data_IF_769002638479
#
_entry.id   IF_769002638479
#
_cell.length_a   1.000
_cell.length_b   1.000
_cell.length_c   1.000
_cell.angle_alpha   90.00
_cell.angle_beta   90.00
_cell.angle_gamma   90.00
#
_symmetry.space_group_name_H-M   'P 1'
#
loop_
_entity.id
_entity.type
_entity.pdbx_description
1 polymer ?
#
# COMPACT_ATOMS: atom_id res chain seq x y z
N UNK A 1 -53.29 -9.20 35.82
CA UNK A 1 -53.36 -7.71 35.52
C UNK A 1 -52.26 -6.85 36.50
N UNK A 2 -51.11 -6.69 35.23
CA UNK A 2 -51.21 -5.23 34.55
C UNK A 2 -50.48 -4.30 35.94
N UNK A 3 -48.79 -4.00 35.60
CA UNK A 3 -48.13 -2.89 35.30
C UNK A 3 -48.40 -1.78 36.15
N UNK A 4 -47.32 -1.03 36.58
CA UNK A 4 -46.51 -0.15 35.65
C UNK A 4 -45.41 0.62 37.06
N UNK A 5 -44.19 1.44 36.88
CA UNK A 5 -43.39 1.53 35.53
C UNK A 5 -41.96 2.32 35.92
N UNK A 6 -41.19 1.94 35.15
CA UNK A 6 -39.43 2.48 35.17
C UNK A 6 -39.96 4.12 35.35
N UNK A 7 -38.74 5.52 35.86
CA UNK A 7 -37.29 5.64 35.27
C UNK A 7 -36.52 6.61 36.63
N UNK A 8 -36.01 7.41 35.60
CA UNK A 8 -34.35 6.51 35.65
C UNK A 8 -33.52 7.54 36.88
N UNK A 9 -32.07 7.44 37.28
CA UNK A 9 -31.43 8.60 38.10
C UNK A 9 -30.52 9.35 37.22
N UNK A 10 -30.38 10.76 36.06
CA UNK A 10 -29.67 11.49 35.96
C UNK A 10 -28.51 11.45 36.90
N UNK A 11 -27.14 11.69 35.89
CA UNK A 11 -26.11 12.36 36.26
C UNK A 11 -25.72 13.02 35.38
N UNK A 12 -25.30 14.19 35.29
CA UNK A 12 -25.37 14.91 34.19
C UNK A 12 -23.80 16.03 35.07
N UNK A 13 -23.17 15.71 33.67
CA UNK A 13 -22.23 17.07 33.30
C UNK A 13 -21.26 17.40 34.13
N UNK A 14 -19.93 16.96 34.34
CA UNK A 14 -18.77 17.83 34.06
C UNK A 14 -17.48 17.16 33.22
N UNK A 15 -17.73 18.19 32.09
CA UNK A 15 -16.79 17.92 30.81
C UNK A 15 -15.99 18.78 30.85
N UNK A 16 -14.53 18.31 31.91
CA UNK A 16 -12.95 19.03 32.18
C UNK A 16 -12.68 18.42 30.73
N UNK A 17 -12.12 19.78 29.84
CA UNK A 17 -11.39 20.27 29.01
C UNK A 17 -9.79 20.16 29.69
N UNK A 18 -9.31 18.60 29.47
CA UNK A 18 -8.25 18.82 29.75
C UNK A 18 -7.52 19.22 28.77
N UNK A 19 -6.72 20.53 28.75
CA UNK A 19 -5.77 21.00 27.42
C UNK A 19 -4.80 19.66 27.88
N UNK A 20 -4.74 19.49 26.24
CA UNK A 20 -3.57 18.19 26.18
C UNK A 20 -2.94 19.10 25.33
N UNK A 21 -1.48 19.76 25.88
CA UNK A 21 -0.32 20.04 25.36
C UNK A 21 -0.09 18.94 24.56
N UNK A 22 0.27 18.97 23.57
CA UNK A 22 1.13 17.91 22.06
C UNK A 22 2.57 17.38 22.86
N UNK A 23 2.79 15.92 23.13
CA UNK A 23 4.23 16.30 23.29
C UNK A 23 4.36 16.51 21.84
N UNK A 24 5.91 17.69 21.76
CA UNK A 24 6.71 18.13 20.67
C UNK A 24 7.65 16.48 20.27
N UNK A 25 7.52 16.14 19.43
CA UNK A 25 8.19 15.16 18.74
C UNK A 25 9.26 16.01 17.67
N UNK A 26 10.64 15.89 18.34
CA UNK A 26 12.08 16.27 17.53
C UNK A 26 11.76 15.53 15.82
N UNK A 27 11.19 16.37 15.00
CA UNK A 27 11.23 15.58 13.83
C UNK A 27 12.44 15.92 13.11
N UNK A 28 13.55 15.27 13.60
CA UNK A 28 14.73 16.04 12.88
C UNK A 28 15.39 14.56 12.03
N UNK A 29 14.82 15.17 10.46
CA UNK A 29 15.12 14.46 9.36
C UNK A 29 14.08 13.94 8.36
N UNK A 30 13.63 15.21 7.36
CA UNK A 30 13.58 14.68 6.24
C UNK A 30 12.49 14.09 5.96
N UNK A 31 11.09 14.58 5.25
CA UNK A 31 10.24 14.64 4.21
C UNK A 31 9.32 15.74 4.07
N UNK A 32 9.36 16.15 2.86
CA UNK A 32 7.57 17.18 3.09
C UNK A 32 7.51 18.86 3.08
N UNK A 33 8.64 19.26 2.71
CA UNK A 33 9.09 20.78 2.75
C UNK A 33 8.54 21.34 1.26
N UNK A 34 8.57 20.42 0.24
CA UNK A 34 7.95 20.81 -1.28
C UNK A 34 6.76 20.76 -1.29
N UNK A 35 5.63 19.99 -1.23
CA UNK A 35 4.28 20.70 -1.10
C UNK A 35 3.14 21.12 -1.16
N UNK A 36 4.15 22.26 -0.19
CA UNK A 36 2.93 23.57 0.45
C UNK A 36 3.26 24.47 -0.44
N UNK A 37 4.11 24.54 -1.16
CA UNK A 37 4.60 25.81 -2.31
C UNK A 37 4.08 25.06 -3.43
N UNK A 38 4.11 24.01 -3.93
CA UNK A 38 3.54 23.81 -5.03
C UNK A 38 1.90 23.25 -4.92
N UNK A 39 1.20 23.54 -4.41
CA UNK A 39 0.26 22.84 -4.16
C UNK A 39 -0.51 24.48 -3.69
N UNK A 40 -0.04 25.74 -3.32
CA UNK A 40 -0.09 27.44 -3.47
C UNK A 40 0.22 27.86 -4.32
N UNK A 41 1.15 27.30 -5.29
CA UNK A 41 1.33 28.22 -6.68
C UNK A 41 0.48 27.72 -7.63
N UNK A 42 -0.26 26.40 -7.80
CA UNK A 42 -1.21 25.70 -8.70
C UNK A 42 -2.66 26.86 -9.29
N UNK A 43 -1.67 28.16 -9.46
CA UNK A 43 -2.69 29.30 -10.51
C UNK A 43 -2.36 28.11 -11.59
N UNK A 44 -3.62 27.06 -11.67
CA UNK A 44 -3.80 26.95 -13.25
C UNK A 44 -4.51 28.45 -13.92
N UNK A 45 -3.56 28.65 -14.93
CA UNK A 45 -4.00 30.26 -15.39
C UNK A 45 -5.37 30.01 -15.74
N UNK A 46 -6.60 30.70 -14.99
CA UNK A 46 -7.88 30.78 -15.18
C UNK A 46 -8.27 31.68 -16.86
N UNK A 47 -8.41 30.51 -17.91
CA UNK A 47 -9.11 31.22 -18.78
C UNK A 47 -10.14 32.35 -18.41
N UNK A 48 -10.80 32.90 -18.79
CA UNK A 48 -11.70 34.18 -18.48
C UNK A 48 -13.05 33.52 -18.06
N UNK A 49 -13.35 32.02 -18.26
CA UNK A 49 -14.78 30.85 -18.13
C UNK A 49 -14.49 30.03 -17.10
N UNK A 50 -13.73 30.60 -16.10
CA UNK A 50 -13.16 29.02 -15.32
C UNK A 50 -13.92 28.44 -14.47
N UNK A 51 -15.16 29.25 -14.46
CA UNK A 51 -16.89 28.35 -13.50
C UNK A 51 -16.74 27.34 -13.66
N UNK A 52 -16.69 26.72 -14.96
CA UNK A 52 -17.43 25.19 -15.62
C UNK A 52 -16.56 24.16 -15.91
N UNK A 53 -15.19 24.15 -15.48
CA UNK A 53 -14.12 23.09 -15.12
C UNK A 53 -14.17 21.87 -14.41
N UNK A 54 -14.08 20.68 -14.31
CA UNK A 54 -14.27 19.50 -13.85
C UNK A 54 -13.38 19.55 -12.68
N UNK A 55 -11.71 20.38 -12.81
CA UNK A 55 -10.66 20.73 -11.66
C UNK A 55 -10.77 21.44 -10.57
N UNK A 56 -11.65 22.91 -11.07
CA UNK A 56 -12.03 23.93 -10.36
C UNK A 56 -12.86 23.32 -8.91
N UNK A 57 -14.05 22.87 -8.75
CA UNK A 57 -14.43 22.04 -7.75
C UNK A 57 -13.41 21.04 -6.57
N UNK A 58 -12.92 20.45 -7.31
CA UNK A 58 -11.75 19.14 -6.60
C UNK A 58 -10.42 21.07 -5.84
N UNK A 59 -10.01 21.50 -6.70
CA UNK A 59 -8.88 22.08 -6.13
C UNK A 59 -9.94 23.49 -4.89
N UNK A 60 -10.80 23.39 -5.10
CA UNK A 60 -11.70 24.17 -4.01
C UNK A 60 -11.71 23.64 -2.38
N UNK A 61 -12.46 22.10 -2.96
CA UNK A 61 -12.32 21.29 -1.57
C UNK A 61 -10.91 20.92 -1.24
N UNK A 62 -10.03 20.61 -1.48
CA UNK A 62 -8.51 20.35 -1.37
C UNK A 62 -8.11 21.67 -0.21
N UNK A 63 -8.45 23.10 -0.18
CA UNK A 63 -7.67 24.09 -0.05
C UNK A 63 -8.11 23.73 2.03
N UNK A 64 -9.29 23.28 2.48
CA UNK A 64 -9.47 23.38 3.60
C UNK A 64 -8.71 22.28 4.26
N UNK A 65 -8.16 21.25 3.50
CA UNK A 65 -7.78 20.14 4.42
C UNK A 65 -6.26 20.56 4.43
N UNK A 66 -5.27 21.25 3.11
CA UNK A 66 -4.45 21.60 3.44
C UNK A 66 -3.88 22.30 4.53
N UNK A 67 -4.99 23.51 4.60
CA UNK A 67 -4.82 24.31 5.69
C UNK A 67 -4.57 23.91 7.28
N UNK A 68 -5.53 22.68 7.30
CA UNK A 68 -5.72 21.78 8.38
C UNK A 68 -4.44 21.14 8.35
N UNK A 69 -3.79 20.62 7.87
CA UNK A 69 -3.03 20.02 7.76
C UNK A 69 -1.41 20.97 8.43
N UNK A 70 -1.27 22.31 7.40
CA UNK A 70 -0.25 22.93 8.29
C UNK A 70 -0.16 23.03 9.40
N UNK A 71 -0.79 23.27 9.66
CA UNK A 71 -1.39 23.06 11.68
C UNK A 71 -1.38 22.79 12.49
N UNK A 72 -1.43 21.28 11.55
CA UNK A 72 -1.08 20.27 12.76
C UNK A 72 0.76 20.05 12.76
N UNK A 73 1.12 19.87 11.46
CA UNK A 73 2.02 19.73 11.13
C UNK A 73 3.25 20.64 10.88
N UNK A 74 3.53 22.12 11.22
CA UNK A 74 4.16 23.05 11.04
C UNK A 74 5.38 22.82 10.79
N UNK A 75 6.41 21.74 10.93
CA UNK A 75 7.99 21.62 10.91
C UNK A 75 8.22 20.96 9.41
N UNK A 76 6.58 20.55 9.03
CA UNK A 76 6.80 19.85 7.64
C UNK A 76 7.11 21.38 6.32
N UNK A 77 6.63 22.77 7.27
CA UNK A 77 6.53 23.72 6.40
C UNK A 77 8.14 24.72 6.36
N UNK A 78 8.98 24.30 7.72
CA UNK A 78 9.87 24.97 8.00
C UNK A 78 11.42 24.61 7.86
N UNK A 79 11.67 23.35 7.65
CA UNK A 79 12.52 22.42 7.37
C UNK A 79 13.57 22.36 5.93
N UNK A 80 13.46 23.17 4.73
CA UNK A 80 13.54 23.38 3.43
C UNK A 80 15.04 23.80 3.62
N UNK A 81 16.02 24.37 4.52
CA UNK A 81 16.58 25.10 4.39
C UNK A 81 18.39 24.51 5.18
N UNK A 82 18.28 22.99 5.66
CA UNK A 82 19.91 22.77 6.07
C UNK A 82 19.46 21.10 6.35
N UNK A 83 19.87 20.45 4.91
CA UNK A 83 20.32 19.09 5.82
C UNK A 83 21.54 18.75 5.06
N UNK A 84 22.73 18.63 4.96
CA UNK A 84 23.77 17.89 4.52
C UNK A 84 23.60 16.22 4.00
N UNK A 85 24.17 16.50 2.72
CA UNK A 85 24.14 15.21 1.71
C UNK A 85 24.22 14.14 2.20
N UNK A 86 24.97 13.59 3.63
CA UNK A 86 25.40 12.95 3.79
C UNK A 86 24.63 11.59 4.54
N UNK A 87 23.22 12.26 4.92
CA UNK A 87 22.42 11.61 6.01
C UNK A 87 21.11 11.09 4.97
N UNK A 88 21.20 11.08 3.89
CA UNK A 88 20.33 10.93 3.11
C UNK A 88 20.26 9.53 2.52
N UNK A 89 21.11 8.78 2.33
CA UNK A 89 21.70 7.19 2.17
C UNK A 89 21.21 6.46 3.15
N UNK A 90 20.43 6.55 3.93
CA UNK A 90 20.35 5.33 4.96
C UNK A 90 18.77 5.16 5.18
N UNK A 91 17.71 5.69 4.76
CA UNK A 91 16.16 5.85 4.83
C UNK A 91 15.43 5.78 3.35
N UNK A 92 16.40 6.01 2.35
CA UNK A 92 15.37 5.40 0.72
C UNK A 92 14.53 3.62 0.95
N UNK A 93 13.29 3.73 0.71
CA UNK A 93 12.55 2.74 0.10
C UNK A 93 11.93 1.73 1.46
N UNK A 94 11.76 2.12 2.23
CA UNK A 94 10.29 1.36 2.89
C UNK A 94 9.42 1.22 1.69
N UNK A 95 9.16 0.87 1.04
CA UNK A 95 8.17 0.79 0.13
C UNK A 95 6.91 -0.05 0.37
N UNK A 96 6.08 -0.35 0.69
CA UNK A 96 4.95 -0.67 1.47
C UNK A 96 4.98 -2.86 1.07
N UNK A 97 6.13 -3.08 0.47
CA UNK A 97 6.82 -4.69 0.18
C UNK A 97 8.27 -4.59 0.41
N UNK A 98 8.67 -3.67 0.36
CA UNK A 98 10.74 -3.85 0.68
C UNK A 98 10.24 -3.99 2.68
N UNK A 99 9.89 -5.16 2.90
CA UNK A 99 10.28 -5.88 4.05
C UNK A 99 11.41 -6.92 3.23
N UNK A 100 12.58 -6.81 4.14
CA UNK A 100 14.13 -7.26 3.38
C UNK A 100 13.55 -8.64 2.51
N UNK A 101 12.74 -9.22 3.64
CA UNK A 101 12.63 -10.87 2.17
C UNK A 101 12.51 -10.56 0.97
N UNK A 102 11.79 -9.16 0.12
CA UNK A 102 11.22 -8.78 -1.16
C UNK A 102 12.79 -8.68 -1.52
N UNK A 103 13.88 -7.83 -1.02
CA UNK A 103 15.10 -7.37 -1.67
C UNK A 103 15.71 -8.82 -1.25
N UNK A 104 15.98 -9.85 -0.36
CA UNK A 104 16.27 -11.38 -0.42
C UNK A 104 15.59 -11.78 -1.57
N UNK A 105 14.65 -12.46 -1.32
CA UNK A 105 13.54 -12.94 -3.01
C UNK A 105 13.89 -12.39 -4.23
N UNK A 106 14.27 -11.16 -4.63
CA UNK A 106 14.46 -10.69 -5.63
C UNK A 106 16.24 -10.53 -5.86
N UNK A 107 17.01 -11.01 -4.68
CA UNK A 107 18.56 -11.43 -4.97
C UNK A 107 18.71 -12.87 -5.49
N UNK A 108 18.01 -13.75 -5.01
CA UNK A 108 18.03 -15.23 -5.20
C UNK A 108 17.09 -15.88 -6.03
N UNK A 109 16.03 -14.95 -7.08
CA UNK A 109 15.29 -15.18 -7.91
C UNK A 109 16.18 -16.01 -9.06
N UNK A 110 15.51 -16.85 -10.01
CA UNK A 110 16.15 -17.57 -11.28
C UNK A 110 16.25 -16.37 -12.25
N UNK A 111 15.08 -15.48 -11.95
CA UNK A 111 14.85 -14.35 -12.94
C UNK A 111 15.79 -13.15 -12.85
N UNK A 112 16.80 -12.95 -11.84
CA UNK A 112 17.45 -11.63 -11.78
C UNK A 112 18.44 -11.82 -12.13
N UNK A 113 18.93 -10.67 -12.99
CA UNK A 113 20.03 -10.73 -14.06
C UNK A 113 21.61 -9.85 -13.68
N UNK A 114 21.54 -9.31 -11.83
CA UNK A 114 22.50 -8.82 -11.69
C UNK A 114 23.31 -9.80 -10.18
N UNK A 115 23.56 -10.82 -10.81
CA UNK A 115 24.39 -11.64 -9.91
C UNK A 115 24.94 -13.31 -10.59
N UNK A 116 25.31 -13.41 -11.62
CA UNK A 116 25.65 -14.88 -12.16
C UNK A 116 26.17 -14.51 -13.22
N UNK A 117 27.48 -14.63 -13.08
CA UNK A 117 28.34 -14.54 -14.33
C UNK A 117 28.11 -15.86 -15.39
N UNK A 118 27.15 -17.10 -15.20
CA UNK A 118 26.96 -18.38 -15.91
C UNK A 118 25.25 -18.13 -15.96
N UNK A 119 25.44 -18.10 -17.55
CA UNK A 119 24.43 -17.66 -18.26
C UNK A 119 23.12 -19.28 -17.67
N UNK A 120 22.20 -19.42 -16.92
CA UNK A 120 21.54 -20.34 -16.45
C UNK A 120 20.70 -20.37 -17.59
N UNK A 121 19.69 -21.62 -17.76
CA UNK A 121 18.72 -22.30 -18.56
C UNK A 121 17.32 -20.93 -18.62
N UNK A 122 17.05 -20.70 -17.42
CA UNK A 122 16.20 -19.97 -17.13
C UNK A 122 15.84 -18.58 -17.79
N UNK A 123 17.36 -18.01 -18.00
CA UNK A 123 17.74 -16.52 -18.32
C UNK A 123 17.79 -16.37 -20.07
N UNK A 124 18.01 -17.54 -20.63
CA UNK A 124 18.24 -18.31 -21.95
C UNK A 124 16.79 -18.30 -22.35
N UNK A 125 15.67 -19.07 -21.56
CA UNK A 125 14.48 -19.08 -22.51
C UNK A 125 13.73 -17.76 -22.09
N UNK A 126 14.02 -16.53 -21.54
CA UNK A 126 13.22 -15.29 -20.86
C UNK A 126 14.10 -14.33 -22.14
N UNK A 127 15.55 -14.40 -22.58
CA UNK A 127 15.88 -13.23 -23.28
C UNK A 127 15.61 -13.96 -25.04
N UNK A 128 15.35 -15.58 -24.98
CA UNK A 128 14.43 -16.06 -26.44
C UNK A 128 13.12 -15.47 -26.72
N UNK A 129 12.26 -15.50 -25.14
CA UNK A 129 11.01 -14.78 -25.02
C UNK A 129 10.58 -13.72 -25.71
N UNK A 130 11.64 -12.79 -24.96
CA UNK A 130 11.70 -11.27 -25.20
C UNK A 130 12.24 -10.89 -26.68
N UNK A 131 12.85 -11.65 -27.39
CA UNK A 131 13.92 -11.43 -28.99
C UNK A 131 12.45 -11.65 -30.13
N UNK A 132 11.42 -13.12 -29.23
CA UNK A 132 10.50 -13.72 -30.36
C UNK A 132 9.93 -12.67 -30.23
N UNK A 133 9.31 -11.74 -29.69
CA UNK A 133 8.03 -10.70 -29.57
C UNK A 133 8.67 -9.18 -29.79
N UNK A 134 9.99 -9.18 -29.89
CA UNK A 134 10.33 -7.94 -30.43
C UNK A 134 10.53 -8.09 -32.07
N UNK A 135 10.26 -8.82 -32.58
CA UNK A 135 9.98 -9.62 -33.92
C UNK A 135 8.98 -9.55 -34.66
N UNK A 136 7.46 -9.75 -33.22
CA UNK A 136 6.39 -9.67 -33.76
C UNK A 136 5.71 -9.04 -33.07
N UNK A 137 5.75 -7.26 -32.94
CA UNK A 137 5.37 -6.58 -32.60
C UNK A 137 4.47 -5.29 -33.64
N UNK A 138 4.67 -6.51 -34.82
CA UNK A 138 3.74 -5.77 -36.33
C UNK A 138 2.95 -6.71 -36.26
N UNK A 139 2.45 -7.74 -35.59
CA UNK A 139 0.66 -8.05 -36.06
C UNK A 139 -0.05 -7.53 -35.31
N UNK A 140 -0.91 -6.66 -35.96
CA UNK A 140 -1.68 -5.47 -35.93
C UNK A 140 -3.10 -6.52 -35.23
N UNK A 141 -3.55 -6.38 -34.43
CA UNK A 141 -4.61 -6.75 -33.58
C UNK A 141 -6.00 -5.87 -34.52
N UNK A 142 -7.01 -6.48 -34.30
CA UNK A 142 -8.04 -5.39 -34.87
C UNK A 142 -8.71 -4.83 -34.17
N UNK A 143 -8.44 -3.27 -34.59
CA UNK A 143 -8.46 -2.57 -33.74
C UNK A 143 -9.82 -1.81 -33.32
N UNK A 144 -11.08 -2.76 -33.60
CA UNK A 144 -12.01 -2.12 -33.43
C UNK A 144 -12.95 -2.10 -32.28
N UNK A 145 -12.61 -2.52 -31.27
CA UNK A 145 -13.31 -2.51 -29.93
C UNK A 145 -12.24 -1.99 -28.69
N UNK A 146 -11.73 -0.49 -29.31
CA UNK A 146 -11.20 0.78 -28.32
C UNK A 146 -12.42 1.60 -28.18
N UNK A 147 -13.11 1.26 -26.99
CA UNK A 147 -13.96 2.18 -26.25
C UNK A 147 -13.40 3.14 -26.24
N UNK A 148 -13.72 4.50 -27.02
CA UNK A 148 -13.81 5.53 -26.95
C UNK A 148 -13.51 6.54 -25.48
N UNK A 149 -12.85 6.87 -25.08
CA UNK A 149 -12.41 7.74 -23.43
C UNK A 149 -13.72 8.75 -23.93
N UNK A 150 -14.86 8.37 -23.04
CA UNK A 150 -16.51 9.30 -23.72
C UNK A 150 -15.98 10.88 -23.18
N UNK A 151 -16.71 11.39 -24.23
CA UNK A 151 -16.55 13.22 -24.15
C UNK A 151 -17.48 13.68 -23.91
N UNK A 152 -16.84 14.00 -22.60
CA UNK A 152 -17.74 15.25 -21.75
C UNK A 152 -17.10 16.61 -21.53
N UNK A 153 -17.49 17.28 -21.83
CA UNK A 153 -17.04 18.66 -22.72
C UNK A 153 -16.31 19.67 -22.06
N UNK A 154 -15.75 20.25 -22.84
CA UNK A 154 -14.42 20.90 -22.28
C UNK A 154 -12.95 20.56 -21.21
N UNK A 155 -11.96 20.19 -21.98
CA UNK A 155 -10.97 20.01 -21.50
C UNK A 155 -10.37 21.38 -20.64
N UNK A 156 -10.20 21.12 -18.93
CA UNK A 156 -8.97 22.43 -18.51
C UNK A 156 -7.73 23.21 -19.28
N UNK A 157 -7.17 21.93 -19.85
CA UNK A 157 -5.54 21.81 -20.23
C UNK A 157 -5.36 22.25 -21.94
N UNK A 158 -7.17 21.81 -22.62
CA UNK A 158 -6.90 21.79 -24.08
C UNK A 158 -6.55 20.40 -24.12
N UNK A 159 -6.42 19.66 -23.44
CA UNK A 159 -5.68 17.95 -23.30
C UNK A 159 -6.27 16.87 -22.64
N UNK A 160 -7.50 15.91 -23.12
CA UNK A 160 -8.14 15.06 -22.53
C UNK A 160 -7.45 13.81 -21.23
N UNK A 161 -6.72 13.42 -21.79
CA UNK A 161 -5.79 12.36 -20.71
C UNK A 161 -4.74 12.91 -19.94
N UNK A 162 -4.39 14.50 -19.71
CA UNK A 162 -3.33 15.09 -19.46
C UNK A 162 -4.81 15.52 -17.95
N UNK A 163 -5.93 16.13 -18.51
CA UNK A 163 -6.92 16.56 -17.54
C UNK A 163 -7.06 15.17 -16.53
N UNK A 164 -7.54 13.82 -17.27
CA UNK A 164 -7.98 12.71 -16.48
C UNK A 164 -6.82 12.87 -16.06
N UNK A 165 -5.75 12.40 -16.34
CA UNK A 165 -4.31 12.25 -15.27
C UNK A 165 -4.38 13.36 -13.78
N UNK A 166 -4.31 14.84 -14.64
CA UNK A 166 -4.49 15.70 -12.65
C UNK A 166 -5.65 15.24 -12.14
N UNK A 167 -7.63 14.97 -12.95
CA UNK A 167 -8.38 14.65 -12.14
C UNK A 167 -7.99 13.53 -10.92
N UNK A 168 -7.58 12.07 -11.65
CA UNK A 168 -6.94 10.81 -10.96
C UNK A 168 -6.23 11.45 -10.17
N UNK A 169 -5.60 12.12 -10.02
CA UNK A 169 -4.25 12.63 -8.62
C UNK A 169 -4.47 13.54 -7.78
N UNK A 170 -6.03 14.42 -8.58
CA UNK A 170 -6.11 15.36 -7.52
C UNK A 170 -7.05 14.81 -6.66
N UNK A 171 -7.93 13.62 -6.79
CA UNK A 171 -9.19 12.75 -6.71
C UNK A 171 -8.42 11.90 -5.31
N UNK A 172 -7.12 11.63 -5.63
CA UNK A 172 -6.50 10.57 -4.58
C UNK A 172 -5.77 11.72 -3.49
N UNK A 173 -4.91 12.69 -3.81
CA UNK A 173 -5.02 13.99 -2.72
C UNK A 173 -5.61 13.82 -1.51
N UNK A 174 -7.30 14.38 -2.10
CA UNK A 174 -8.38 14.70 -1.69
C UNK A 174 -8.54 13.60 -0.49
N UNK A 175 -8.74 12.40 -1.03
CA UNK A 175 -9.44 11.46 -0.12
C UNK A 175 -8.22 10.94 1.09
N UNK A 176 -7.41 10.71 0.61
CA UNK A 176 -5.90 10.70 1.32
C UNK A 176 -5.86 12.03 2.65
N UNK A 177 -5.74 13.18 1.81
CA UNK A 177 -6.36 13.73 3.23
C UNK A 177 -7.41 13.73 4.05
N UNK A 178 -8.66 13.26 3.56
CA UNK A 178 -9.89 13.73 4.62
C UNK A 178 -9.94 12.15 5.13
N UNK A 179 -8.37 10.77 4.69
CA UNK A 179 -8.52 10.16 6.02
C UNK A 179 -7.60 10.18 6.92
N UNK A 180 -6.21 11.20 6.84
CA UNK A 180 -5.69 11.85 7.48
C UNK A 180 -6.44 12.32 8.86
N UNK A 181 -6.78 13.64 8.18
CA UNK A 181 -7.83 14.64 9.02
C UNK A 181 -8.66 13.28 10.23
N UNK A 182 -8.91 12.54 10.38
CA UNK A 182 -10.21 11.34 11.08
C UNK A 182 -8.63 10.86 12.14
N UNK A 183 -7.50 10.36 11.41
CA UNK A 183 -6.75 9.70 12.06
C UNK A 183 -5.89 10.26 13.96
N UNK A 184 -6.32 9.49 14.45
CA UNK A 184 -5.46 9.82 16.19
C UNK A 184 -5.27 8.43 16.88
N UNK A 185 -4.91 8.40 17.50
CA UNK A 185 -3.97 6.86 18.38
C UNK A 185 -2.55 7.29 18.55
N UNK A 186 -2.25 6.01 19.21
CA UNK A 186 -0.76 5.35 19.56
C UNK A 186 -0.42 4.69 17.78
N UNK A 187 -1.45 4.60 17.33
CA UNK A 187 -1.52 3.70 15.85
C UNK A 187 -0.83 4.58 15.18
N UNK A 188 0.31 4.34 14.22
CA UNK A 188 1.11 5.02 13.49
C UNK A 188 1.22 4.59 11.88
N UNK A 189 0.74 3.53 11.62
CA UNK A 189 1.38 2.36 10.40
C UNK A 189 0.28 3.25 9.10
N UNK A 190 -1.21 3.25 9.29
CA UNK A 190 -2.16 3.84 8.30
C UNK A 190 -1.64 5.28 8.24
N UNK A 191 -1.16 5.89 9.32
CA UNK A 191 -0.86 7.76 9.22
C UNK A 191 0.62 7.64 8.23
N UNK A 192 1.71 6.97 8.67
CA UNK A 192 2.56 6.96 7.89
C UNK A 192 2.40 6.23 6.18
N UNK A 193 1.60 5.47 5.78
CA UNK A 193 1.22 5.03 4.62
C UNK A 193 0.37 6.31 4.15
N UNK A 194 -0.40 6.88 4.37
CA UNK A 194 -1.13 8.06 3.71
C UNK A 194 -0.56 9.64 3.41
N UNK A 195 0.60 9.42 4.69
CA UNK A 195 1.90 10.64 3.99
C UNK A 195 2.46 10.29 3.17
N UNK A 196 2.81 8.99 3.11
CA UNK A 196 3.75 8.14 1.93
C UNK A 196 3.23 8.33 0.67
N UNK A 197 1.90 7.82 0.33
CA UNK A 197 0.63 7.94 -0.55
C UNK A 197 0.96 9.66 -0.87
N UNK A 198 1.03 10.56 -0.09
CA UNK A 198 0.66 11.89 -0.50
C UNK A 198 1.86 12.81 -1.34
N UNK A 199 2.85 11.92 -0.40
CA UNK A 199 4.45 12.52 -1.32
C UNK A 199 4.17 12.35 -2.71
N UNK A 200 3.85 10.49 -2.72
CA UNK A 200 3.94 10.32 -4.41
C UNK A 200 3.19 10.52 -5.00
N UNK A 201 2.09 11.73 -4.57
CA UNK A 201 0.93 12.34 -5.75
C UNK A 201 1.36 13.61 -5.91
N UNK A 202 2.01 14.31 -4.74
CA UNK A 202 2.82 15.17 -4.91
C UNK A 202 4.04 15.27 -5.89
N UNK A 203 4.70 14.68 -5.86
CA UNK A 203 5.69 14.14 -7.28
C UNK A 203 5.24 14.06 -8.88
N UNK A 204 3.78 13.24 -8.59
CA UNK A 204 3.27 12.99 -9.58
C UNK A 204 2.38 14.58 -10.13
N UNK A 205 1.92 15.14 -9.53
CA UNK A 205 1.24 16.50 -9.94
C UNK A 205 2.16 17.62 -10.26
N UNK A 206 3.45 17.45 -9.66
CA UNK A 206 5.10 18.45 -10.24
C UNK A 206 5.19 17.85 -11.64
N UNK A 207 5.42 16.50 -11.77
CA UNK A 207 5.66 15.79 -13.31
C UNK A 207 4.55 16.51 -14.21
N UNK A 208 3.29 16.25 -14.17
CA UNK A 208 1.76 16.41 -14.78
C UNK A 208 2.33 18.15 -14.82
N UNK A 209 1.88 18.96 -14.09
CA UNK A 209 2.29 20.39 -14.50
C UNK A 209 3.69 21.02 -15.68
N UNK A 210 4.84 19.85 -15.62
CA UNK A 210 6.13 19.93 -16.05
C UNK A 210 5.52 19.42 -17.82
N UNK A 211 4.73 18.54 -17.55
CA UNK A 211 4.05 17.88 -19.20
C UNK A 211 2.93 19.11 -19.46
N UNK A 212 1.91 19.33 -18.44
CA UNK A 212 0.95 20.72 -18.93
C UNK A 212 2.06 21.86 -20.35
N UNK A 213 2.78 22.23 -19.45
CA UNK A 213 3.71 23.27 -20.32
C UNK A 213 3.91 23.19 -21.31
N UNK A 214 4.34 21.99 -21.80
CA UNK A 214 4.47 21.46 -22.95
C UNK A 214 3.46 21.42 -23.95
N UNK A 215 2.47 22.04 -24.05
CA UNK A 215 1.23 22.10 -24.50
C UNK A 215 1.07 23.15 -25.36
N UNK A 216 0.45 22.89 -26.89
CA UNK A 216 -0.08 21.93 -27.52
C UNK A 216 -0.48 20.83 -27.36
N UNK A 217 0.95 20.56 -27.48
CA UNK A 217 2.05 18.53 -28.10
C UNK A 217 2.32 18.02 -26.89
N UNK A 218 1.90 17.09 -26.44
CA UNK A 218 2.65 15.95 -25.29
C UNK A 218 3.70 16.26 -25.62
N UNK A 219 4.92 15.69 -24.75
CA UNK A 219 6.23 15.04 -25.03
C UNK A 219 5.96 13.58 -25.32
N UNK A 220 7.31 13.27 -26.24
CA UNK A 220 6.61 11.62 -26.43
C UNK A 220 6.76 10.42 -25.59
N UNK A 221 5.97 9.36 -25.31
CA UNK A 221 5.96 8.79 -24.28
C UNK A 221 7.07 7.81 -23.98
N UNK A 222 8.02 7.87 -24.73
CA UNK A 222 9.32 7.05 -24.12
C UNK A 222 10.30 8.25 -23.24
N UNK A 223 10.07 9.37 -23.70
CA UNK A 223 10.50 10.76 -23.03
C UNK A 223 9.83 10.42 -21.56
N UNK A 224 8.48 10.74 -21.61
CA UNK A 224 7.57 10.56 -20.45
C UNK A 224 8.15 9.30 -19.42
N UNK A 225 7.93 7.95 -20.14
CA UNK A 225 8.91 6.86 -19.21
C UNK A 225 10.25 6.82 -18.32
N UNK A 226 11.26 7.59 -19.29
CA UNK A 226 12.26 7.37 -19.12
C UNK A 226 12.59 9.01 -17.85
N UNK A 227 11.91 10.00 -18.22
CA UNK A 227 11.85 10.94 -16.58
C UNK A 227 11.19 10.46 -15.92
N UNK A 228 10.00 9.41 -15.97
CA UNK A 228 9.76 8.42 -14.59
C UNK A 228 10.83 7.59 -14.31
N UNK A 229 11.79 7.78 -14.89
CA UNK A 229 12.88 6.11 -14.26
C UNK A 229 12.43 4.94 -14.35
N UNK A 230 11.39 4.69 -15.97
CA UNK A 230 10.81 3.36 -15.79
C UNK A 230 11.64 2.46 -16.55
N UNK A 231 12.23 0.96 -15.78
CA UNK A 231 12.80 0.13 -16.31
C UNK A 231 12.25 -0.23 -18.11
N UNK A 232 13.37 -0.73 -18.56
CA UNK A 232 13.26 -1.97 -19.89
C UNK A 232 11.52 -2.63 -20.03
N UNK A 233 11.50 -3.34 -18.92
CA UNK A 233 10.36 -4.36 -19.02
C UNK A 233 8.70 -3.61 -18.74
N UNK A 234 9.53 -2.25 -17.79
CA UNK A 234 8.18 -1.86 -17.49
C UNK A 234 7.60 -0.51 -19.11
N UNK A 235 8.57 -0.33 -19.85
CA UNK A 235 8.40 0.50 -20.76
C UNK A 235 8.12 -0.68 -21.79
N UNK A 236 8.47 -1.69 -22.31
CA UNK A 236 8.16 -2.85 -22.85
C UNK A 236 6.29 -2.93 -23.20
N UNK A 237 5.93 -3.45 -21.50
CA UNK A 237 4.40 -3.35 -21.51
C UNK A 237 4.08 -1.72 -21.31
N UNK A 238 4.24 -1.06 -21.26
CA UNK A 238 3.05 0.19 -21.55
C UNK A 238 3.39 0.46 -22.51
N UNK A 239 3.91 0.65 -23.44
CA UNK A 239 4.51 0.96 -25.07
C UNK A 239 3.27 -0.66 -25.73
N UNK A 240 3.65 -1.27 -25.41
CA UNK A 240 2.55 -2.29 -25.85
C UNK A 240 1.24 -2.59 -25.92
N UNK A 241 0.52 -1.73 -25.14
CA UNK A 241 -0.74 -1.56 -24.42
C UNK A 241 -1.09 -0.09 -24.81
N UNK A 242 -0.06 0.81 -24.96
CA UNK A 242 -0.65 2.27 -25.52
C UNK A 242 -0.24 2.11 -27.09
N UNK A 243 0.22 1.67 -27.47
CA UNK A 243 0.06 1.76 -29.36
C UNK A 243 -1.08 1.45 -29.49
N UNK A 244 -1.65 0.22 -29.74
CA UNK A 244 -2.57 -0.19 -29.74
C UNK A 244 -3.92 0.46 -29.73
N UNK A 245 -4.04 1.57 -28.59
CA UNK A 245 -4.80 1.90 -28.06
C UNK A 245 -4.57 3.26 -28.79
N UNK A 246 -3.91 3.91 -29.29
CA UNK A 246 -3.59 5.22 -29.41
C UNK A 246 -3.44 6.30 -28.70
N UNK A 247 -2.89 5.94 -27.21
CA UNK A 247 -3.28 6.74 -26.10
C UNK A 247 -1.75 7.04 -25.48
N UNK A 248 -1.37 7.79 -24.92
CA UNK A 248 0.21 8.32 -24.35
C UNK A 248 0.09 8.41 -22.98
N UNK A 249 -1.14 8.96 -21.99
CA UNK A 249 -0.91 9.21 -20.69
C UNK A 249 -1.53 8.12 -19.57
N UNK A 250 -2.50 7.24 -20.85
CA UNK A 250 -4.05 6.89 -20.11
C UNK A 250 -4.47 5.45 -20.56
N UNK A 251 -4.34 4.04 -20.42
CA UNK A 251 -4.59 2.95 -21.11
C UNK A 251 -5.88 2.15 -20.63
N UNK A 252 -6.69 1.57 -21.37
CA UNK A 252 -7.40 0.36 -20.50
C UNK A 252 -6.79 -0.70 -19.59
N UNK A 253 -7.21 -0.63 -18.74
CA UNK A 253 -6.65 -1.35 -17.46
C UNK A 253 -6.67 -2.78 -18.25
N UNK A 254 -7.57 -3.78 -19.39
CA UNK A 254 -7.78 -5.16 -19.22
C UNK A 254 -6.81 -4.86 -20.65
N UNK A 255 -5.90 -3.61 -21.52
CA UNK A 255 -5.00 -3.70 -22.43
C UNK A 255 -3.78 -4.24 -21.47
N UNK A 256 -3.33 -3.56 -20.39
CA UNK A 256 -2.37 -3.43 -19.59
C UNK A 256 -2.38 -5.04 -18.74
N UNK A 257 -3.23 -5.25 -18.28
CA UNK A 257 -3.58 -6.87 -17.77
C UNK A 257 -3.40 -8.16 -19.06
N UNK A 258 -3.53 -7.79 -20.59
CA UNK A 258 -3.61 -8.59 -21.07
C UNK A 258 -2.14 -9.01 -21.05
N UNK A 259 -1.17 -7.43 -21.71
CA UNK A 259 -0.05 -7.99 -21.76
C UNK A 259 0.64 -7.69 -20.74
N UNK A 260 0.79 -7.99 -19.30
CA UNK A 260 1.49 -8.47 -17.78
C UNK A 260 0.97 -9.34 -18.17
N UNK A 261 0.23 -10.16 -18.23
CA UNK A 261 -0.38 -11.68 -18.58
C UNK A 261 1.01 -12.12 -19.31
N UNK A 262 0.33 -11.51 -20.69
CA UNK A 262 1.84 -12.08 -22.22
C UNK A 262 3.49 -12.01 -21.86
N UNK A 263 3.54 -11.32 -21.37
CA UNK A 263 4.90 -11.01 -20.51
C UNK A 263 5.50 -11.74 -19.75
N UNK A 264 4.99 -12.33 -18.70
CA UNK A 264 5.11 -12.31 -17.48
C UNK A 264 4.63 -13.71 -16.97
N UNK A 265 3.36 -13.92 -17.21
CA UNK A 265 2.54 -15.56 -17.20
C UNK A 265 2.76 -16.66 -17.04
N UNK A 266 4.07 -16.77 -17.65
CA UNK A 266 4.93 -18.12 -17.77
C UNK A 266 5.40 -18.13 -15.91
N UNK A 267 5.98 -17.20 -15.72
CA UNK A 267 6.12 -17.23 -14.27
C UNK A 267 5.45 -17.55 -13.21
N UNK A 268 3.98 -17.52 -13.48
CA UNK A 268 3.48 -18.17 -12.74
C UNK A 268 3.01 -19.13 -12.72
N UNK A 269 2.91 -19.81 -14.52
CA UNK A 269 2.10 -20.80 -14.39
C UNK A 269 2.89 -22.05 -14.72
N UNK A 270 4.36 -21.99 -14.78
CA UNK A 270 5.28 -22.89 -14.49
C UNK A 270 5.62 -23.43 -12.92
N UNK A 271 5.63 -22.70 -12.15
CA UNK A 271 5.03 -23.14 -10.85
C UNK A 271 3.77 -23.44 -9.95
N UNK A 272 2.91 -22.73 -10.31
CA UNK A 272 1.75 -22.08 -9.63
C UNK A 272 0.39 -22.12 -10.85
N UNK A 273 0.27 -23.20 -11.55
CA UNK A 273 -0.96 -23.13 -12.95
C UNK A 273 -2.08 -22.61 -12.17
N UNK A 274 -2.61 -23.03 -10.95
CA UNK A 274 -4.09 -22.29 -10.68
C UNK A 274 -4.16 -21.00 -10.00
N UNK A 275 -3.03 -20.25 -9.92
CA UNK A 275 -3.27 -19.25 -9.50
C UNK A 275 -2.53 -17.84 -10.41
N UNK A 276 -2.25 -18.40 -11.63
CA UNK A 276 -2.26 -17.38 -13.01
C UNK A 276 -3.73 -16.26 -12.81
N UNK A 277 -4.60 -16.59 -12.94
CA UNK A 277 -5.78 -15.15 -12.73
C UNK A 277 -5.27 -14.44 -11.63
N UNK A 278 -5.06 -15.29 -10.49
CA UNK A 278 -5.11 -14.72 -8.86
C UNK A 278 -4.29 -13.40 -9.16
N UNK A 279 -2.69 -14.04 -9.14
CA UNK A 279 -1.66 -13.16 -9.55
C UNK A 279 -2.05 -11.91 -10.18
N UNK A 280 -2.47 -12.26 -11.18
CA UNK A 280 -2.92 -11.32 -12.44
C UNK A 280 -3.75 -10.23 -11.72
N UNK A 281 -4.82 -10.52 -11.48
CA UNK A 281 -5.52 -9.46 -10.74
C UNK A 281 -5.01 -8.84 -8.80
N UNK A 282 -4.03 -9.05 -8.04
CA UNK A 282 -3.74 -8.72 -7.40
C UNK A 282 -2.39 -7.82 -8.22
N UNK A 283 -1.98 -8.31 -9.45
CA UNK A 283 -1.31 -6.95 -9.99
C UNK A 283 -1.90 -5.98 -10.26
N UNK A 284 -3.18 -5.92 -10.69
CA UNK A 284 -4.03 -5.05 -11.19
C UNK A 284 -4.84 -4.16 -9.70
N UNK A 285 -4.91 -4.83 -9.12
CA UNK A 285 -5.37 -4.51 -7.56
C UNK A 285 -4.36 -3.35 -7.66
N UNK A 286 -2.45 -3.30 -7.80
CA UNK A 286 -2.04 -2.31 -7.12
C UNK A 286 -1.90 -1.39 -7.71
N UNK A 287 -2.42 -0.97 -8.63
CA UNK A 287 -2.62 -0.08 -10.14
C UNK A 287 -3.90 0.40 -10.01
N UNK A 288 -4.95 0.11 -9.08
CA UNK A 288 -5.93 0.62 -9.57
C UNK A 288 -6.31 1.02 -7.98
N UNK A 289 -7.40 2.20 -7.92
CA UNK A 289 -7.89 2.72 -6.09
C UNK A 289 -9.22 2.02 -6.23
N UNK A 290 -9.34 1.33 -6.80
CA UNK A 290 -10.97 0.38 -6.30
C UNK A 290 -11.72 0.98 -7.22
N UNK A 291 -13.09 1.73 -6.48
CA UNK A 291 -13.95 2.30 -7.11
C UNK A 291 -13.42 3.70 -6.90
N UNK A 292 -12.77 4.65 -6.44
CA UNK A 292 -12.03 5.44 -6.08
C UNK A 292 -12.53 6.63 -7.63
N UNK A 293 -11.81 6.02 -8.38
CA UNK A 293 -11.31 6.57 -9.88
C UNK A 293 -11.60 5.63 -11.31
N UNK A 294 -12.32 5.58 -11.90
CA UNK A 294 -12.57 4.93 -12.71
C UNK A 294 -11.88 3.77 -13.48
N UNK A 295 -11.99 2.52 -12.33
CA UNK A 295 -11.14 1.29 -12.66
C UNK A 295 -11.19 0.75 -13.70
N UNK A 296 -11.40 0.84 -14.92
CA UNK A 296 -11.59 0.74 -16.23
C UNK A 296 -10.09 1.37 -16.86
N UNK A 297 -9.44 2.41 -16.31
CA UNK A 297 -8.63 2.84 -16.81
C UNK A 297 -7.29 3.08 -16.03
N UNK A 298 -6.03 2.98 -16.29
CA UNK A 298 -4.66 3.11 -15.70
C UNK A 298 -3.43 4.33 -16.39
N UNK A 299 -3.24 5.15 -15.67
CA UNK A 299 -1.98 6.29 -15.62
C UNK A 299 -0.77 5.50 -15.80
N UNK A 300 0.01 5.96 -17.15
CA UNK A 300 1.32 6.35 -16.53
C UNK A 300 1.80 5.84 -15.63
N UNK A 301 1.60 7.25 -14.64
CA UNK A 301 1.91 7.43 -13.26
C UNK A 301 1.77 6.36 -12.51
N UNK A 302 0.03 5.63 -12.50
CA UNK A 302 -0.54 4.56 -12.15
C UNK A 302 0.61 3.47 -12.02
N UNK A 303 0.71 3.38 -13.14
CA UNK A 303 1.51 1.88 -13.65
C UNK A 303 3.27 1.90 -13.06
N UNK A 304 4.13 2.59 -13.54
CA UNK A 304 4.94 3.14 -13.24
C UNK A 304 4.99 3.34 -11.37
N UNK A 305 4.12 3.68 -11.13
CA UNK A 305 4.65 4.38 -9.76
C UNK A 305 4.30 2.62 -8.90
N UNK A 306 3.46 1.82 -9.26
CA UNK A 306 3.05 0.59 -9.17
C UNK A 306 4.44 -0.44 -8.44
N UNK A 307 5.08 -0.26 -9.68
CA UNK A 307 6.22 -0.94 -9.93
C UNK A 307 8.00 -0.04 -9.39
N UNK A 308 7.76 0.82 -9.40
CA UNK A 308 8.98 2.02 -8.85
C UNK A 308 9.87 1.15 -8.20
N UNK A 309 11.30 0.78 -8.71
CA UNK A 309 12.32 0.50 -7.80
C UNK A 309 12.10 -1.01 -7.47
N UNK A 310 11.06 -2.20 -8.02
CA UNK A 310 10.79 -3.12 -8.20
C UNK A 310 11.66 -3.74 -9.54
N UNK A 311 12.22 -5.06 -9.44
CA UNK A 311 12.39 -6.24 -10.37
C UNK A 311 11.33 -6.84 -10.66
N UNK A 312 10.34 -6.68 -12.09
CA UNK A 312 9.25 -6.81 -12.21
C UNK A 312 9.42 -8.48 -12.24
N UNK A 313 10.27 -9.11 -13.04
CA UNK A 313 10.06 -10.81 -13.16
C UNK A 313 10.19 -11.55 -11.75
N UNK A 314 11.19 -11.12 -10.45
CA UNK A 314 11.24 -11.81 -9.88
C UNK A 314 10.42 -11.11 -8.33
N UNK A 315 9.76 -10.01 -8.86
CA UNK A 315 8.93 -9.50 -7.61
C UNK A 315 7.06 -9.96 -8.41
N UNK A 316 7.08 -10.40 -9.20
CA UNK A 316 5.83 -11.37 -9.76
C UNK A 316 5.87 -12.91 -9.60
N UNK A 317 6.79 -13.33 -9.27
CA UNK A 317 7.45 -14.71 -8.76
C UNK A 317 7.05 -14.20 -7.11
N UNK A 318 7.29 -13.50 -6.66
CA UNK A 318 7.15 -12.86 -4.81
C UNK A 318 5.87 -12.84 -5.00
N UNK A 319 5.13 -12.27 -5.75
CA UNK A 319 3.57 -11.92 -5.76
C UNK A 319 2.68 -13.65 -5.65
N UNK A 320 3.50 -14.55 -6.41
CA UNK A 320 2.95 -15.83 -7.29
C UNK A 320 3.30 -17.06 -5.30
N UNK A 321 4.31 -16.56 -5.02
CA UNK A 321 4.69 -17.20 -4.16
C UNK A 321 3.48 -16.27 -2.67
N UNK A 322 3.52 -15.33 -2.28
CA UNK A 322 2.37 -15.11 -1.52
C UNK A 322 1.02 -15.31 -1.69
N UNK A 323 0.63 -15.47 -3.23
CA UNK A 323 -0.71 -15.71 -3.25
C UNK A 323 -0.64 -17.13 -3.26
N UNK A 324 0.22 -18.16 -3.13
CA UNK A 324 0.29 -19.60 -2.50
C UNK A 324 -0.17 -19.65 -1.08
N UNK A 325 0.83 -19.11 -0.59
CA UNK A 325 0.72 -18.71 0.69
C UNK A 325 -0.58 -18.89 1.23
N UNK A 326 -1.13 -17.32 0.71
CA UNK A 326 -2.62 -16.95 1.15
C UNK A 326 -3.65 -18.12 0.90
N UNK A 327 -3.38 -18.59 -0.78
CA UNK A 327 -4.32 -19.61 -1.03
C UNK A 327 -4.64 -20.90 0.21
N UNK A 328 -3.38 -21.14 0.42
CA UNK A 328 -3.53 -23.02 1.19
C UNK A 328 -3.51 -21.94 2.84
N UNK A 329 -3.28 -20.75 3.12
CA UNK A 329 -4.06 -20.85 4.91
C UNK A 329 -5.02 -20.22 4.53
N UNK A 330 -5.87 -20.07 3.63
CA UNK A 330 -7.31 -19.73 3.24
C UNK A 330 -7.99 -20.80 2.85
N UNK A 331 -7.67 -22.08 2.95
CA UNK A 331 -8.64 -23.47 2.50
C UNK A 331 -9.01 -23.52 3.97
N UNK A 332 -8.14 -23.38 4.83
CA UNK A 332 -8.36 -24.59 6.58
C UNK A 332 -8.53 -25.75 6.70
N UNK A 333 -7.57 -26.20 5.45
CA UNK A 333 -7.39 -27.63 5.41
C UNK A 333 -6.16 -28.01 6.02
N UNK A 334 -6.30 -28.52 7.53
CA UNK A 334 -5.38 -29.18 8.15
C UNK A 334 -3.62 -29.43 7.63
N UNK A 335 -3.46 -30.14 6.81
CA UNK A 335 -2.69 -30.61 6.11
C UNK A 335 -1.79 -29.66 5.19
N UNK A 336 -2.54 -28.67 4.32
CA UNK A 336 -2.04 -27.73 3.44
C UNK A 336 -1.63 -26.19 4.48
N UNK A 337 -2.68 -26.22 5.68
CA UNK A 337 -1.85 -25.56 6.34
C UNK A 337 -0.70 -25.53 6.96
N UNK A 338 -0.90 -26.64 7.51
CA UNK A 338 0.67 -27.61 7.89
C UNK A 338 1.78 -27.20 6.89
N UNK A 339 1.79 -27.20 5.95
CA UNK A 339 2.73 -27.68 4.57
C UNK A 339 2.92 -26.20 4.63
N UNK A 340 1.74 -25.04 4.39
CA UNK A 340 2.61 -23.67 4.25
C UNK A 340 3.52 -23.18 5.84
N UNK A 341 2.80 -23.64 6.79
CA UNK A 341 3.60 -23.24 8.24
C UNK A 341 4.64 -23.81 8.07
N UNK A 342 5.06 -24.86 8.18
CA UNK A 342 6.13 -25.96 7.80
C UNK A 342 7.79 -25.19 6.68
N UNK A 343 7.33 -24.61 5.88
CA UNK A 343 7.75 -23.66 4.87
C UNK A 343 8.18 -22.69 5.38
N UNK A 344 7.51 -21.58 6.13
CA UNK A 344 7.59 -20.65 6.73
C UNK A 344 8.87 -20.69 7.91
N UNK A 345 8.61 -21.84 8.99
CA UNK A 345 9.39 -22.17 9.90
C UNK A 345 10.74 -21.58 9.44
N UNK A 346 10.86 -22.49 8.21
CA UNK A 346 12.83 -21.95 7.80
C UNK A 346 13.28 -20.73 6.97
N UNK A 347 12.20 -19.76 7.54
CA UNK A 347 12.43 -18.62 6.57
C UNK A 347 12.69 -18.04 7.87
N UNK A 348 14.28 -17.03 8.41
CA UNK A 348 14.48 -16.20 8.78
C UNK A 348 13.88 -14.90 9.30
N UNK A 349 12.87 -14.65 8.29
CA UNK A 349 12.14 -13.03 8.20
C UNK A 349 11.00 -13.15 8.16
N UNK A 350 10.35 -12.22 8.26
CA UNK A 350 8.65 -11.94 8.58
C UNK A 350 8.41 -12.06 6.94
N UNK A 351 7.49 -12.65 7.00
CA UNK A 351 6.48 -13.19 5.91
C UNK A 351 5.76 -11.98 5.49
N UNK A 352 5.55 -11.31 4.19
CA UNK A 352 4.74 -10.55 3.63
C UNK A 352 3.67 -9.92 4.44
N UNK A 353 3.36 -8.90 5.09
CA UNK A 353 1.87 -8.27 5.55
C UNK A 353 0.51 -9.08 5.39
N UNK A 354 0.25 -9.05 4.23
CA UNK A 354 -0.74 -9.91 3.51
C UNK A 354 -0.94 -11.55 4.20
N UNK A 355 0.25 -12.40 4.20
CA UNK A 355 0.50 -13.48 4.26
C UNK A 355 0.45 -13.63 6.40
N UNK A 356 0.93 -12.92 6.74
CA UNK A 356 0.35 -12.49 8.25
C UNK A 356 -1.11 -11.99 8.55
N UNK A 357 -1.78 -11.52 7.45
CA UNK A 357 -3.09 -11.09 7.68
C UNK A 357 -3.63 -12.67 7.51
N UNK A 358 -3.31 -13.81 6.52
CA UNK A 358 -3.94 -14.93 6.26
C UNK A 358 -3.79 -15.78 7.95
N UNK A 359 -1.99 -15.47 8.46
CA UNK A 359 -2.05 -16.77 9.67
C UNK A 359 -3.16 -15.75 10.73
N UNK A 360 -3.01 -14.92 10.67
CA UNK A 360 -4.78 -14.24 11.85
C UNK A 360 -6.13 -14.42 11.61
N UNK A 361 -6.23 -14.76 10.25
CA UNK A 361 -7.54 -15.06 10.12
C UNK A 361 -7.58 -16.74 10.12
N UNK A 362 -6.09 -17.45 10.26
CA UNK A 362 -6.19 -18.65 10.69
C UNK A 362 -6.86 -18.65 12.40
N UNK A 363 -6.44 -18.06 13.20
CA UNK A 363 -6.66 -18.14 14.40
C UNK A 363 -8.11 -17.52 14.53
N UNK A 364 -8.89 -16.94 13.76
CA UNK A 364 -10.01 -17.15 14.08
C UNK A 364 -11.07 -17.77 13.52
N UNK A 365 -10.58 -19.39 13.07
CA UNK A 365 -11.50 -20.43 12.92
C UNK A 365 -11.61 -21.07 14.41
N UNK A 366 -12.66 -22.10 14.30
CA UNK A 366 -12.72 -22.68 15.90
C UNK A 366 -11.95 -24.21 15.58
N UNK A 367 -11.17 -24.42 15.12
CA UNK A 367 -10.31 -25.63 14.72
C UNK A 367 -8.75 -25.13 15.42
N UNK A 368 -9.03 -25.99 16.47
CA UNK A 368 -7.30 -26.41 17.42
C UNK A 368 -6.90 -26.92 17.42
N UNK A 369 -6.64 -27.66 16.17
CA UNK A 369 -5.83 -28.39 15.63
C UNK A 369 -4.84 -27.25 14.37
N UNK A 370 -6.00 -26.43 13.86
CA UNK A 370 -4.74 -25.41 12.96
C UNK A 370 -4.33 -24.50 14.17
N UNK A 371 -5.10 -23.87 14.81
CA UNK A 371 -4.08 -23.03 15.91
C UNK A 371 -2.74 -23.53 16.11
N UNK A 372 -2.47 -24.77 16.85
CA UNK A 372 -1.90 -25.15 17.16
C UNK A 372 -0.29 -25.29 15.80
N UNK A 373 -0.45 -25.06 14.65
CA UNK A 373 -0.19 -25.10 14.17
C UNK A 373 0.46 -23.81 13.75
N UNK A 374 0.08 -23.00 13.76
CA UNK A 374 0.01 -21.30 13.73
C UNK A 374 0.97 -20.94 15.28
N UNK A 375 0.22 -21.29 16.51
CA UNK A 375 1.11 -20.87 17.80
C UNK A 375 2.37 -21.65 17.73
N UNK A 376 2.37 -22.70 17.23
CA UNK A 376 3.87 -23.71 16.63
C UNK A 376 4.87 -22.32 16.26
N UNK A 377 4.45 -21.61 15.04
CA UNK A 377 5.22 -21.08 14.80
C UNK A 377 5.32 -19.49 15.07
N UNK A 378 4.38 -18.65 15.82
CA UNK A 378 4.76 -17.69 16.71
C UNK A 378 5.52 -17.65 17.46
N UNK A 379 5.40 -18.85 18.74
CA UNK A 379 6.36 -19.66 19.73
C UNK A 379 7.77 -19.61 19.39
N UNK A 380 7.94 -19.68 18.55
CA UNK A 380 9.44 -20.21 17.74
C UNK A 380 9.98 -19.25 17.30
N UNK A 381 9.38 -17.89 17.10
CA UNK A 381 9.88 -17.00 16.68
C UNK A 381 11.03 -15.98 17.46
N UNK A 382 12.06 -16.13 17.63
CA UNK A 382 13.05 -15.09 18.49
C UNK A 382 13.86 -13.89 17.23
N UNK A 383 14.21 -13.19 18.81
CA UNK A 383 15.27 -12.21 18.09
C UNK A 383 14.46 -11.22 17.23
N UNK A 384 15.34 -10.59 16.02
CA UNK A 384 15.03 -9.76 15.61
C UNK A 384 13.32 -10.22 14.69
N UNK A 385 13.34 -11.84 14.15
CA UNK A 385 12.04 -12.75 13.62
C UNK A 385 10.53 -11.99 14.58
N UNK A 386 10.98 -12.49 15.87
CA UNK A 386 9.36 -12.11 16.56
C UNK A 386 9.78 -10.59 16.60
N UNK A 387 10.44 -9.71 16.75
CA UNK A 387 9.72 -8.20 17.13
C UNK A 387 9.08 -7.45 15.64
N UNK A 388 10.07 -8.09 14.33
CA UNK A 388 9.13 -7.47 13.23
C UNK A 388 7.51 -8.19 13.33
N UNK A 389 7.43 -9.75 13.70
CA UNK A 389 6.02 -10.33 13.84
C UNK A 389 5.46 -9.55 14.98
N UNK A 390 5.66 -8.86 16.12
CA UNK A 390 5.14 -7.83 16.80
C UNK A 390 4.49 -6.84 16.16
N UNK A 391 5.24 -6.18 15.21
CA UNK A 391 5.28 -5.10 14.64
C UNK A 391 4.71 -4.74 13.97
N UNK A 392 4.46 -5.67 12.75
CA UNK A 392 3.50 -6.22 11.76
C UNK A 392 2.39 -6.51 12.04
N UNK A 393 2.18 -7.23 13.38
CA UNK A 393 0.74 -7.54 13.81
C UNK A 393 0.13 -6.72 14.55
N UNK A 394 0.96 -5.05 15.27
CA UNK A 394 0.40 -3.50 15.70
C UNK A 394 0.16 -3.21 14.44
N UNK A 395 0.49 -3.32 12.87
CA UNK A 395 0.32 -2.80 11.72
C UNK A 395 -1.07 -3.21 11.21
N UNK A 396 -1.29 -4.33 11.92
CA UNK A 396 -2.48 -5.07 10.89
C UNK A 396 -3.61 -4.49 12.07
N UNK A 397 -3.73 -4.03 13.45
CA UNK A 397 -4.53 -3.55 14.23
C UNK A 397 -5.25 -2.12 13.29
N UNK A 398 -4.32 -1.90 12.44
CA UNK A 398 -4.87 -0.94 11.75
C UNK A 398 -5.68 -1.28 10.16
N UNK A 399 -5.93 -2.18 9.94
CA UNK A 399 -6.50 -3.35 8.78
C UNK A 399 -8.23 -2.83 8.89
N UNK A 400 -8.69 -2.31 7.60
CA UNK A 400 -9.59 -2.02 7.44
C UNK A 400 -10.79 -3.20 7.65
N UNK A 401 -10.76 -4.45 7.08
CA UNK A 401 -11.41 -5.79 7.48
C UNK A 401 -11.38 -6.04 8.80
N UNK A 402 -12.54 -6.11 9.63
CA UNK A 402 -12.31 -6.78 11.47
C UNK A 402 -11.99 -7.55 11.64
N UNK A 403 -12.22 -9.01 10.94
CA UNK A 403 -11.47 -9.75 10.94
C UNK A 403 -10.02 -10.56 11.09
N UNK A 404 -9.46 -9.22 10.28
CA UNK A 404 -8.07 -9.37 10.26
C UNK A 404 -7.64 -8.56 11.67
N UNK A 405 -8.33 -7.66 12.38
CA UNK A 405 -8.01 -6.77 13.24
C UNK A 405 -8.02 -7.40 14.17
N UNK A 406 -9.23 -8.98 14.61
CA UNK A 406 -9.38 -9.93 15.78
C UNK A 406 -8.35 -10.79 15.39
N UNK A 407 -8.10 -11.15 14.26
CA UNK A 407 -6.99 -12.22 13.74
C UNK A 407 -5.24 -11.46 14.35
N UNK A 408 -5.58 -10.27 14.44
CA UNK A 408 -4.22 -9.22 15.13
C UNK A 408 -4.14 -9.72 16.71
N UNK A 409 -5.21 -9.19 17.55
CA UNK A 409 -5.22 -9.24 18.47
C UNK A 409 -4.64 -10.55 19.06
N UNK A 410 -5.40 -11.71 18.71
CA UNK A 410 -5.28 -13.73 18.53
C UNK A 410 -3.65 -13.56 18.40
N UNK A 411 -2.99 -12.82 17.40
CA UNK A 411 -1.57 -13.35 17.50
C UNK A 411 -0.90 -12.59 17.93
N UNK A 412 -0.79 -11.35 18.43
CA UNK A 412 -0.87 -10.46 19.59
C UNK A 412 -0.57 -11.27 21.09
N UNK A 413 -1.94 -12.14 21.47
CA UNK A 413 -1.54 -12.49 22.80
C UNK A 413 -0.72 -14.09 22.61
N UNK A 414 0.02 -14.68 21.58
CA UNK A 414 0.24 -15.74 21.38
C UNK A 414 2.05 -14.91 21.32
N UNK A 415 2.72 -13.86 20.56
CA UNK A 415 3.68 -13.28 20.63
C UNK A 415 3.98 -12.58 22.24
N UNK A 416 2.80 -12.11 23.16
CA UNK A 416 2.83 -12.27 24.56
C UNK A 416 3.96 -10.72 24.46
N UNK A 417 3.95 -9.94 23.93
CA UNK A 417 5.00 -8.75 24.12
C UNK A 417 4.63 -7.62 24.37
N UNK A 418 5.04 -6.68 25.82
CA UNK A 418 4.37 -5.57 26.27
C UNK A 418 4.47 -4.70 25.42
N UNK A 419 5.18 -4.82 24.38
CA UNK A 419 5.02 -3.43 22.94
C UNK A 419 3.81 -3.28 22.76
N UNK A 420 2.84 -4.02 22.59
CA UNK A 420 1.09 -4.60 21.92
C UNK A 420 0.51 -3.94 23.17
N UNK A 421 1.17 -3.78 24.43
CA UNK A 421 -0.01 -3.22 25.65
C UNK A 421 -0.86 -1.89 24.95
N UNK A 422 0.10 -0.58 24.58
CA UNK A 422 -0.59 0.39 24.34
C UNK A 422 -1.10 0.13 22.96
N UNK A 423 -0.73 -0.45 22.15
CA UNK A 423 -1.82 -0.62 20.53
C UNK A 423 -2.84 -1.40 20.99
N UNK A 424 -3.05 -2.36 21.63
CA UNK A 424 -4.28 -3.58 22.18
C UNK A 424 -4.86 -2.02 23.19
N UNK A 425 -4.62 -1.30 24.06
CA UNK A 425 -5.08 -0.85 25.27
C UNK A 425 -6.25 0.32 24.23
N UNK A 426 -5.64 0.67 23.14
CA UNK A 426 -6.08 1.63 22.02
C UNK A 426 -7.35 1.41 21.68
N UNK A 427 -6.61 -0.09 21.00
CA UNK A 427 -7.99 -0.58 20.21
C UNK A 427 -9.30 -1.14 20.89
N UNK A 428 -9.33 -2.07 22.05
CA UNK A 428 -10.33 -2.06 23.28
C UNK A 428 -10.96 -1.04 23.36
N UNK A 429 -10.85 0.40 23.35
CA UNK A 429 -11.39 1.07 23.60
C UNK A 429 -11.99 2.30 22.45
N UNK A 430 -11.42 2.20 21.31
CA UNK A 430 -11.15 2.77 19.87
C UNK A 430 -12.00 2.54 18.48
N UNK A 431 -11.53 0.91 18.94
CA UNK A 431 -12.01 0.19 17.46
C UNK A 431 -14.09 0.67 17.26
N UNK A 432 -13.80 0.72 16.04
CA UNK A 432 -15.55 0.51 15.58
C UNK A 432 -16.05 -0.30 15.96
N UNK A 433 -15.61 -2.15 15.97
CA UNK A 433 -16.12 -3.43 15.94
C UNK A 433 -16.20 -3.49 17.43
N UNK A 434 -17.49 -3.87 18.05
CA UNK A 434 -17.72 -4.31 19.55
C UNK A 434 -17.12 -5.68 19.49
N UNK A 435 -16.55 -6.60 18.75
CA UNK A 435 -15.73 -7.98 18.59
C UNK A 435 -14.36 -8.02 18.76
N UNK A 436 -13.81 -6.66 17.71
CA UNK A 436 -12.30 -6.19 17.79
C UNK A 436 -12.18 -5.73 19.64
N UNK A 437 -12.87 -4.44 19.86
CA UNK A 437 -12.94 -4.74 21.21
C UNK A 437 -12.42 -5.54 22.43
N UNK A 438 -13.89 -6.51 22.20
CA UNK A 438 -13.67 -7.56 22.79
C UNK A 438 -12.05 -8.28 22.89
N UNK A 439 -11.66 -9.11 21.51
CA UNK A 439 -10.85 -9.94 21.37
C UNK A 439 -9.05 -8.75 21.98
N UNK A 440 -9.52 -7.88 21.67
CA UNK A 440 -8.43 -6.33 22.41
C UNK A 440 -8.28 -6.49 23.85
N UNK A 441 -9.32 -6.67 24.23
CA UNK A 441 -9.34 -7.02 25.68
C UNK A 441 -9.21 -8.27 26.38
N UNK A 442 -9.69 -8.79 25.66
CA UNK A 442 -8.90 -10.91 26.37
C UNK A 442 -7.13 -10.76 25.93
N UNK A 443 -6.63 -10.30 25.06
CA UNK A 443 -5.57 -9.78 24.74
C UNK A 443 -4.50 -8.99 25.88
N UNK A 444 -5.00 -8.13 26.11
CA UNK A 444 -4.97 -7.46 27.15
C UNK A 444 -4.42 -8.10 28.71
N UNK A 445 -5.71 -9.10 28.91
CA UNK A 445 -6.12 -9.34 30.75
C UNK A 445 -4.83 -10.84 30.31
N UNK A 446 -4.98 -11.22 28.98
CA UNK A 446 -3.62 -12.63 28.91
C UNK A 446 -1.95 -11.56 28.96
N UNK A 447 -1.93 -10.73 28.73
CA UNK A 447 -0.64 -9.84 28.95
C UNK A 447 -0.01 -9.50 30.36
N UNK A 448 -1.15 -8.90 31.04
CA UNK A 448 -1.08 -8.66 32.58
C UNK A 448 -1.20 -8.93 33.66
N UNK A 449 -1.36 -10.49 33.42
CA UNK A 449 -1.49 -11.83 34.05
C UNK A 449 -0.40 -12.07 34.26
N UNK A 450 0.17 -11.84 33.24
CA UNK A 450 1.81 -12.71 33.28
C UNK A 450 3.01 -11.63 33.49
N UNK A 451 3.03 -10.64 33.39
CA UNK A 451 3.77 -9.42 34.39
C UNK A 451 3.71 -9.88 36.24
N UNK A 452 2.58 -10.32 36.38
CA UNK A 452 2.35 -10.35 38.10
C UNK A 452 2.82 -11.65 38.46
N UNK A 453 4.37 -11.81 38.40
CA UNK A 453 5.00 -13.25 39.20
C UNK A 453 6.43 -12.75 39.43
N UNK A 454 7.05 -11.54 38.76
CA UNK A 454 8.14 -11.44 39.10
C UNK A 454 8.66 -10.13 38.82
N UNK A 455 9.22 -9.52 40.63
CA UNK A 455 10.26 -8.14 40.55
C UNK A 455 8.94 -7.10 40.81
N UNK A 456 8.29 -7.54 41.94
CA UNK A 456 8.85 -6.03 43.08
C UNK A 456 9.05 -6.38 44.47
N UNK A 457 10.50 -6.70 44.71
CA UNK A 457 11.33 -6.34 45.29
C UNK A 457 11.32 -5.39 46.32
N UNK A 458 10.67 -4.34 46.57
CA UNK A 458 10.88 -3.34 47.55
C UNK A 458 12.48 -3.27 48.31
N UNK A 459 13.40 -2.66 47.25
CA UNK A 459 14.82 -2.95 48.03
C UNK A 459 14.05 -0.86 48.69
N UNK A 460 14.12 -1.00 50.22
CA UNK A 460 14.20 -0.13 51.34
C UNK A 460 15.08 0.33 51.57
N UNK A 461 16.77 1.29 50.96
CA UNK A 461 17.67 1.35 52.02
C UNK A 461 17.41 2.88 51.93
#
# INVERSE_FOLDING_TARGET
MAYTGNVPVYFDGYVERSQFTAPKMDMTGSVGSSWLKSASTMNLAATPDADSSQLSPLLSQLRPYIERLNRTYPELSSTAGKLDDNVLMKHEQTSENDSGIDSLRQHTSPYNSKGRLDTGPSERRFKHIKEQRRKSIGAVVDADEAQSFEDDGRSTTGHRELDHCLRHHLTRCLQTLKLLATRFGPLEYKEQELVGRLDQETTTLEDLLHVSRSLPALPNISNILADLNAGVELQDVWLSASYPANAILIVPAHLLKHEIRSCFGRIVSDRYPDLLDSVMDGLMNLMTDGKLWCPEWITVYQFVGAFRGKNLPPYIESLAHEAWIGAGLSSRVLPTVQMVMDRLLHVPVVPPMESLRHIGLVLMAPNRELHSVIERYLTKAQGQLAEDLIMTYICLLEHDDNESRQGACRALTILNSALAVRPLAFVARCDRSPLVREDARQALSGLVNDDGSDTFEMTKV
#
